data_IF_863826613089
#
_entry.id   IF_863826613089
#
_cell.length_a   1.000
_cell.length_b   1.000
_cell.length_c   1.000
_cell.angle_alpha   90.00
_cell.angle_beta   90.00
_cell.angle_gamma   90.00
#
_symmetry.space_group_name_H-M   'P 1'
#
loop_
_entity.id
_entity.type
_entity.pdbx_description
1 polymer ?
#
# COMPACT_ATOMS: atom_id res chain seq x y z
N UNK A 1 1.24 4.77 -15.56
CA UNK A 1 1.50 3.85 -16.49
C UNK A 1 2.50 2.74 -16.35
N UNK A 2 3.61 3.76 -15.97
CA UNK A 2 4.39 2.52 -15.62
C UNK A 2 4.66 1.75 -13.69
N UNK A 3 3.93 2.51 -13.27
CA UNK A 3 4.08 2.21 -11.61
C UNK A 3 2.08 1.06 -11.97
N UNK A 4 1.50 1.30 -12.93
CA UNK A 4 0.18 0.17 -12.88
C UNK A 4 0.77 -0.98 -13.36
N UNK A 5 2.27 -0.99 -14.67
CA UNK A 5 2.73 -2.35 -14.84
C UNK A 5 3.33 -2.98 -13.94
N UNK A 6 4.23 -2.31 -12.67
CA UNK A 6 4.53 -2.75 -11.99
C UNK A 6 3.53 -3.42 -10.56
N UNK A 7 2.58 -3.03 -10.84
CA UNK A 7 1.29 -3.35 -9.68
C UNK A 7 0.68 -5.27 -10.76
N UNK A 8 0.29 -4.58 -11.41
CA UNK A 8 0.24 -5.55 -12.55
C UNK A 8 0.62 -6.79 -12.00
N UNK A 9 1.55 -7.62 -11.98
CA UNK A 9 1.73 -9.24 -11.45
C UNK A 9 1.55 -9.83 -10.32
N UNK A 10 1.17 -8.75 -9.29
CA UNK A 10 0.65 -8.44 -8.08
C UNK A 10 -0.59 -9.14 -8.27
N UNK A 11 -1.94 -8.36 -8.97
CA UNK A 11 -2.89 -7.94 -9.45
C UNK A 11 -3.76 -9.19 -9.88
N UNK A 12 -3.08 -9.46 -10.95
CA UNK A 12 -3.32 -10.82 -11.79
C UNK A 12 -2.76 -12.33 -12.01
N UNK A 13 -1.68 -12.34 -10.74
CA UNK A 13 -0.73 -13.61 -10.90
C UNK A 13 -1.47 -14.15 -8.73
N UNK A 14 -1.55 -13.18 -8.30
CA UNK A 14 -1.53 -13.46 -6.72
C UNK A 14 -3.17 -13.31 -6.49
N UNK A 15 -3.86 -14.56 -6.27
CA UNK A 15 -5.20 -14.09 -5.60
C UNK A 15 -5.29 -13.78 -4.21
N UNK A 16 -4.27 -13.76 -3.39
CA UNK A 16 -4.58 -13.08 -2.13
C UNK A 16 -4.97 -11.21 -2.43
N UNK A 17 -4.34 -11.06 -3.53
CA UNK A 17 -4.24 -9.31 -3.85
C UNK A 17 -5.35 -9.29 -4.70
N UNK A 18 -6.13 -8.01 -3.34
CA UNK A 18 -7.44 -7.22 -4.23
C UNK A 18 -7.19 -6.01 -5.09
N UNK A 19 -6.03 -5.28 -4.50
CA UNK A 19 -5.92 -4.02 -5.21
C UNK A 19 -4.39 -3.83 -4.77
N UNK A 20 -3.93 -2.89 -5.67
CA UNK A 20 -2.34 -2.15 -5.09
C UNK A 20 -2.94 -0.94 -5.77
N UNK A 21 -2.05 0.34 -4.85
CA UNK A 21 -2.09 1.86 -4.57
C UNK A 21 -1.17 2.53 -4.29
N UNK A 22 -0.33 3.31 -5.25
CA UNK A 22 0.61 3.89 -4.74
C UNK A 22 0.30 5.61 -4.01
N UNK A 23 0.48 6.04 -3.64
CA UNK A 23 -0.13 7.24 -3.17
C UNK A 23 0.80 8.22 -2.42
N UNK A 24 1.16 9.65 -2.47
CA UNK A 24 2.41 10.60 -1.54
C UNK A 24 1.36 10.43 -0.18
N UNK A 25 1.80 10.99 1.06
CA UNK A 25 1.45 11.40 1.97
C UNK A 25 0.79 12.85 2.15
N UNK A 26 0.43 13.43 1.05
CA UNK A 26 -0.23 14.38 0.83
C UNK A 26 -1.79 14.05 0.59
N UNK A 27 -1.97 12.49 0.53
CA UNK A 27 -3.30 12.00 -0.64
C UNK A 27 -3.67 12.00 -1.46
N UNK A 28 -2.64 12.51 -2.68
CA UNK A 28 -2.25 12.33 -3.80
C UNK A 28 -1.98 11.40 -4.44
N UNK A 29 -3.31 10.41 -5.36
CA UNK A 29 -2.86 9.40 -5.55
C UNK A 29 -2.08 9.62 -6.90
N UNK A 30 -1.08 8.50 -7.04
CA UNK A 30 0.01 8.15 -8.00
C UNK A 30 -0.17 7.28 -9.20
N UNK A 31 -0.44 6.21 -8.65
CA UNK A 31 -1.28 5.15 -9.59
C UNK A 31 -1.99 4.27 -8.55
N UNK A 32 -2.63 3.04 -9.67
CA UNK A 32 -3.75 2.33 -9.03
C UNK A 32 -4.07 1.00 -9.97
N UNK A 33 -4.00 -0.27 -9.27
CA UNK A 33 -4.51 -1.75 -9.87
C UNK A 33 -5.14 -2.06 -9.49
N UNK A 34 -6.43 -3.20 -9.77
CA UNK A 34 -7.28 -3.39 -9.18
C UNK A 34 -7.81 -5.07 -9.79
N UNK A 35 -8.00 -5.53 -9.33
CA UNK A 35 -8.56 -6.83 -9.55
C UNK A 35 -10.44 -6.86 -10.23
N UNK A 36 -10.63 -7.10 -11.14
CA UNK A 36 -12.32 -6.67 -11.71
C UNK A 36 -13.16 -7.57 -10.53
N UNK A 37 -13.74 -6.63 -10.71
CA UNK A 37 -15.20 -6.59 -9.53
C UNK A 37 -14.78 -6.34 -7.98
N UNK A 38 -13.76 -5.61 -7.74
CA UNK A 38 -14.03 -5.04 -6.25
C UNK A 38 -14.47 -3.50 -6.58
N UNK A 39 -15.40 -3.51 -5.37
CA UNK A 39 -15.95 -2.36 -5.08
C UNK A 39 -16.10 -1.19 -4.32
N UNK A 40 -14.70 -1.05 -3.53
CA UNK A 40 -14.65 -0.06 -3.07
C UNK A 40 -13.94 1.13 -3.58
N UNK A 41 -13.48 2.15 -3.26
CA UNK A 41 -13.41 3.33 -4.10
C UNK A 41 -11.90 3.44 -3.25
N UNK A 42 -10.91 3.24 -3.98
CA UNK A 42 -9.77 2.75 -3.43
C UNK A 42 -8.84 3.83 -3.46
N UNK A 43 -9.14 5.25 -3.87
CA UNK A 43 -8.47 6.40 -3.81
C UNK A 43 -8.77 7.11 -2.68
N UNK A 44 -10.22 7.17 -2.27
CA UNK A 44 -10.85 7.93 -1.08
C UNK A 44 -10.40 6.76 0.34
N UNK A 45 -10.17 5.61 0.12
CA UNK A 45 -9.44 4.83 1.48
C UNK A 45 -7.94 5.11 1.19
N UNK A 46 -7.27 5.15 -0.03
CA UNK A 46 -6.12 6.01 0.14
C UNK A 46 -5.74 6.96 1.07
N UNK A 47 -6.69 7.96 0.19
CA UNK A 47 -6.40 9.35 1.08
C UNK A 47 -7.00 9.69 2.96
N UNK A 48 -7.62 8.49 3.11
CA UNK A 48 -8.29 8.46 4.32
C UNK A 48 -6.69 7.88 4.91
N UNK A 49 -5.94 6.77 4.40
CA UNK A 49 -5.15 5.85 4.76
C UNK A 49 -3.75 6.84 4.85
N UNK A 50 -3.77 7.56 3.86
CA UNK A 50 -2.70 8.66 4.32
C UNK A 50 -2.71 10.03 5.31
N UNK A 51 -4.10 10.47 5.49
CA UNK A 51 -3.99 10.71 7.18
C UNK A 51 -3.95 10.37 8.35
N UNK A 52 -3.64 8.71 8.12
CA UNK A 52 -3.96 8.44 9.65
C UNK A 52 -1.97 7.99 9.06
N UNK A 53 -1.39 7.97 8.54
CA UNK A 53 -0.11 7.18 8.47
C UNK A 53 0.76 8.62 8.75
N UNK A 54 0.22 9.87 8.14
CA UNK A 54 0.66 11.55 8.27
C UNK A 54 0.71 11.62 9.86
N UNK A 55 -0.23 11.01 10.50
CA UNK A 55 -0.10 11.41 11.90
C UNK A 55 0.81 10.43 12.79
N UNK A 56 0.67 9.29 12.41
CA UNK A 56 1.63 8.39 13.12
C UNK A 56 3.33 8.69 12.81
N UNK A 57 3.20 9.10 11.44
CA UNK A 57 4.88 10.03 11.35
C UNK A 57 4.97 11.11 11.98
N UNK A 58 3.95 11.99 12.87
CA UNK A 58 3.81 13.14 13.51
C UNK A 58 4.26 12.74 15.08
N UNK A 59 3.26 11.46 15.37
CA UNK A 59 3.41 10.94 16.58
C UNK A 59 5.20 10.88 17.24
N UNK A 60 5.44 11.63 18.75
CA UNK A 60 6.36 11.34 19.03
C UNK A 60 7.24 9.79 19.80
N UNK A 61 6.38 9.24 19.77
CA UNK A 61 6.89 7.84 19.34
C UNK A 61 7.81 7.96 18.01
N UNK A 62 7.35 8.60 17.25
CA UNK A 62 8.49 8.32 15.99
C UNK A 62 10.27 8.73 16.04
N UNK A 63 10.13 9.83 16.91
CA UNK A 63 11.37 10.81 17.59
C UNK A 63 12.04 9.02 18.18
N UNK A 64 11.56 8.37 18.85
CA UNK A 64 12.08 7.25 19.63
C UNK A 64 12.50 6.48 18.47
N UNK A 65 11.41 5.54 18.14
CA UNK A 65 11.48 4.61 17.51
C UNK A 65 11.90 4.55 15.88
N UNK A 66 12.20 5.87 15.67
CA UNK A 66 12.27 5.85 14.07
C UNK A 66 11.06 6.44 13.28
N UNK A 67 11.21 5.76 12.15
CA UNK A 67 10.13 6.31 11.32
C UNK A 67 9.02 5.17 10.93
N UNK A 68 7.88 5.38 10.58
CA UNK A 68 7.00 3.90 10.42
C UNK A 68 7.18 3.70 8.98
N UNK A 69 7.65 2.21 9.49
CA UNK A 69 8.05 1.70 7.65
C UNK A 69 6.77 0.86 7.03
N UNK A 70 5.79 0.46 8.37
CA UNK A 70 4.99 -0.51 7.94
C UNK A 70 3.64 -0.15 8.85
N UNK A 71 2.37 -0.53 8.29
CA UNK A 71 0.89 -0.33 9.05
C UNK A 71 -0.06 -1.38 8.36
N UNK A 72 -0.55 -2.25 8.81
CA UNK A 72 -1.34 -3.14 9.07
C UNK A 72 -2.75 -2.86 9.37
N UNK A 73 -3.68 -2.73 8.71
CA UNK A 73 -4.99 -2.51 9.35
C UNK A 73 -5.84 -3.98 8.64
N UNK A 74 -6.44 -4.56 9.71
CA UNK A 74 -6.75 -5.56 9.70
C UNK A 74 -8.79 -5.49 9.96
N UNK A 75 -9.56 -6.14 8.83
CA UNK A 75 -11.34 -5.79 9.29
C UNK A 75 -11.68 -7.51 8.86
N UNK A 76 -12.89 -7.57 9.41
CA UNK A 76 -13.61 -8.71 8.52
C UNK A 76 -13.72 -9.06 7.32
N UNK A 77 -13.52 -8.15 6.72
CA UNK A 77 -13.81 -7.60 4.90
C UNK A 77 -12.59 -8.09 4.11
N UNK A 78 -11.33 -7.03 4.89
CA UNK A 78 -10.20 -7.39 4.51
C UNK A 78 -8.94 -6.83 5.11
N UNK A 79 -7.93 -7.01 4.96
CA UNK A 79 -6.39 -6.67 5.19
C UNK A 79 -6.30 -5.91 4.30
N UNK A 80 -5.31 -4.71 4.79
CA UNK A 80 -4.62 -3.80 4.21
C UNK A 80 -3.00 -3.47 4.57
N UNK A 81 -2.70 -3.47 3.65
CA UNK A 81 -0.89 -3.25 4.38
C UNK A 81 -0.33 -2.15 3.72
N UNK A 82 0.02 -1.33 4.39
CA UNK A 82 0.35 0.22 3.91
C UNK A 82 2.23 0.06 4.31
N UNK A 83 3.10 0.22 3.16
CA UNK A 83 4.60 0.62 3.47
C UNK A 83 4.93 1.46 2.78
N UNK A 84 6.03 2.67 3.69
CA UNK A 84 6.55 3.98 2.70
C UNK A 84 7.31 2.85 2.05
N UNK A 85 7.79 3.52 0.88
CA UNK A 85 8.12 2.80 -0.13
C UNK A 85 9.33 4.56 -0.95
N UNK A 86 9.01 5.38 -0.18
CA UNK A 86 10.40 6.96 -0.25
C UNK A 86 9.58 7.72 1.04
N UNK A 87 10.53 8.55 1.40
CA UNK A 87 10.02 9.77 2.15
C UNK A 87 8.83 10.72 1.93
N UNK A 88 8.58 10.58 0.22
CA UNK A 88 7.30 11.07 -0.17
C UNK A 88 6.19 10.13 -0.38
N UNK A 89 6.09 8.78 -0.73
CA UNK A 89 5.23 8.21 -0.82
C UNK A 89 5.23 6.70 0.01
N UNK A 90 4.02 6.12 0.06
CA UNK A 90 3.39 4.88 0.64
C UNK A 90 2.52 4.32 -0.46
N UNK A 91 3.30 2.52 -0.76
CA UNK A 91 2.14 1.55 -1.08
C UNK A 91 1.11 1.05 -0.24
N UNK A 92 -0.17 1.25 -0.70
CA UNK A 92 -0.95 -0.17 -0.29
C UNK A 92 -1.63 -1.00 -0.97
N UNK A 93 -1.05 -2.35 -0.13
CA UNK A 93 -1.88 -3.73 -0.98
C UNK A 93 -2.92 -3.88 0.12
N UNK A 94 -4.16 -4.20 -0.85
CA UNK A 94 -5.59 -4.23 -0.36
C UNK A 94 -5.41 -5.92 -0.34
N UNK A 95 -5.43 -6.88 0.40
CA UNK A 95 -5.69 -8.23 0.42
C UNK A 95 -7.19 -8.57 0.83
N UNK A 96 -7.38 -10.01 0.15
CA UNK A 96 -8.44 -11.15 0.65
C UNK A 96 -8.76 -10.63 2.26
N UNK A 97 -9.91 -10.70 2.98
CA UNK A 97 -10.08 -11.03 4.38
C UNK A 97 -9.17 -11.95 4.73
N UNK A 98 -9.38 -13.29 4.12
CA UNK A 98 -8.31 -14.79 4.92
C UNK A 98 -7.01 -14.80 4.36
N UNK A 99 -6.36 -13.91 3.84
CA UNK A 99 -5.02 -13.21 3.24
C UNK A 99 -3.89 -13.35 4.68
N UNK A 100 -2.90 -14.41 4.65
CA UNK A 100 -1.86 -13.98 5.32
C UNK A 100 -1.44 -12.35 5.41
N UNK A 101 -0.79 -11.86 6.15
CA UNK A 101 -0.19 -10.30 5.66
C UNK A 101 1.02 -10.76 5.71
N UNK A 102 1.62 -12.35 5.79
CA UNK A 102 2.96 -12.25 5.17
C UNK A 102 3.38 -12.72 3.83
N UNK A 103 1.85 -12.87 3.33
CA UNK A 103 2.14 -13.23 1.67
C UNK A 103 1.91 -11.74 1.21
N UNK A 104 1.41 -10.64 1.66
CA UNK A 104 1.16 -9.13 1.37
C UNK A 104 2.47 -8.89 1.35
N UNK A 105 3.63 -8.92 2.54
CA UNK A 105 4.71 -8.30 2.76
C UNK A 105 5.46 -8.94 1.88
N UNK A 106 5.68 -11.06 1.46
CA UNK A 106 6.47 -11.33 0.68
C UNK A 106 5.87 -10.23 -1.50
N UNK A 107 4.99 -10.06 -1.14
CA UNK A 107 4.05 -9.55 -2.58
C UNK A 107 4.60 -8.42 -3.04
N UNK A 108 4.88 -7.27 -1.79
CA UNK A 108 5.65 -6.20 -2.08
C UNK A 108 6.64 -5.88 -2.25
N UNK A 109 7.64 -6.70 -1.37
CA UNK A 109 8.86 -6.90 -1.74
C UNK A 109 9.27 -7.67 -3.34
N UNK A 110 8.45 -7.82 -3.83
CA UNK A 110 8.92 -8.19 -5.36
C UNK A 110 8.86 -7.22 -6.31
N UNK A 111 7.94 -6.10 -5.79
CA UNK A 111 7.95 -4.57 -6.68
C UNK A 111 8.72 -3.83 -6.12
N UNK A 112 9.12 -3.59 -4.99
CA UNK A 112 9.77 -2.71 -3.91
C UNK A 112 11.14 -2.59 -4.53
N UNK A 113 12.11 -3.09 -5.38
CA UNK A 113 13.19 -2.71 -6.23
C UNK A 113 12.62 -2.01 -7.33
N UNK A 114 11.55 -2.29 -7.83
CA UNK A 114 11.29 -1.46 -9.35
C UNK A 114 10.43 -0.44 -8.86
N UNK A 115 9.60 0.16 -7.56
CA UNK A 115 9.15 1.57 -6.76
C UNK A 115 10.22 1.72 -6.87
N UNK A 116 11.49 1.61 -5.91
CA UNK A 116 12.83 2.68 -5.71
C UNK A 116 13.34 3.17 -6.82
N UNK A 117 13.39 2.61 -7.88
CA UNK A 117 13.59 2.69 -9.36
C UNK A 117 13.59 3.86 -9.94
N UNK A 118 11.91 3.88 -9.89
CA UNK A 118 10.89 4.62 -10.63
C UNK A 118 11.03 6.28 -9.83
N UNK A 119 10.94 5.93 -8.53
CA UNK A 119 10.80 6.56 -7.24
C UNK A 119 11.83 7.86 -6.78
N UNK A 120 13.43 7.46 -7.24
CA UNK A 120 14.61 8.09 -7.06
C UNK A 120 15.44 7.77 -5.85
#
# INVERSE_FOLDING_TARGET
MIFEEIFRPLIERADEALACLLMGFDGLKVAAAAKPGVAFDLELMGAEAAAIVGQLGRASFAEQFGRTEEVVFRSAKTSILLRAVSPEYFVVLVLRPDAPVGKGRFLLSLIEPALARELG
#
